data_IF_142519660024
#
_entry.id   IF_142519660024
#
_cell.length_a   1.000
_cell.length_b   1.000
_cell.length_c   1.000
_cell.angle_alpha   90.00
_cell.angle_beta   90.00
_cell.angle_gamma   90.00
#
_symmetry.space_group_name_H-M   'P 1'
#
loop_
_entity.id
_entity.type
_entity.pdbx_description
1 polymer ?
#
# COMPACT_ATOMS: atom_id res chain seq x y z
N UNK A 1 5.08 2.89 -20.62
CA UNK A 1 4.69 1.45 -19.10
C UNK A 1 5.57 2.36 -18.16
N UNK A 2 6.18 3.54 -17.71
CA UNK A 2 6.31 4.00 -16.37
C UNK A 2 4.73 5.22 -15.99
N UNK A 3 4.37 5.58 -17.06
CA UNK A 3 3.32 6.14 -17.28
C UNK A 3 1.87 5.21 -16.49
N UNK A 4 1.50 3.89 -16.99
CA UNK A 4 0.44 3.27 -16.23
C UNK A 4 0.72 3.61 -14.82
N UNK A 5 1.73 3.42 -13.99
CA UNK A 5 2.01 3.32 -12.68
C UNK A 5 1.62 4.58 -12.32
N UNK A 6 2.02 5.91 -13.08
CA UNK A 6 1.93 7.59 -12.73
C UNK A 6 0.41 7.81 -12.96
N UNK A 7 -0.13 7.29 -13.89
CA UNK A 7 -1.56 7.61 -14.31
C UNK A 7 -2.52 7.07 -13.10
N UNK A 8 -2.25 5.69 -12.45
CA UNK A 8 -2.85 5.18 -11.34
C UNK A 8 -2.11 6.07 -10.16
N UNK A 9 -1.51 6.90 -10.45
CA UNK A 9 -0.98 8.22 -8.91
C UNK A 9 -1.77 9.58 -9.20
N UNK A 10 -2.41 9.44 -10.73
CA UNK A 10 -3.29 10.86 -10.87
C UNK A 10 -4.23 10.38 -10.12
N UNK A 11 -4.63 9.57 -9.21
CA UNK A 11 -5.81 9.35 -8.71
C UNK A 11 -5.78 10.32 -7.12
N UNK A 12 -4.73 10.87 -6.61
CA UNK A 12 -4.13 11.82 -5.87
C UNK A 12 -4.21 13.38 -6.11
N UNK A 13 -4.85 13.89 -7.62
CA UNK A 13 -5.31 15.23 -7.89
C UNK A 13 -4.09 15.86 -7.78
N UNK A 14 -3.48 15.50 -8.88
CA UNK A 14 -2.88 16.81 -10.09
C UNK A 14 -1.58 17.43 -9.12
N UNK A 15 -1.46 16.68 -7.92
CA UNK A 15 0.20 17.73 -7.37
C UNK A 15 1.17 16.56 -6.98
N UNK A 16 2.02 16.98 -7.57
CA UNK A 16 3.81 16.75 -7.65
C UNK A 16 4.10 15.62 -7.14
N UNK A 17 4.44 14.97 -7.75
CA UNK A 17 5.07 13.36 -7.28
C UNK A 17 5.81 13.24 -6.10
N UNK A 18 4.66 12.01 -5.75
CA UNK A 18 4.92 11.21 -4.01
C UNK A 18 5.97 10.73 -4.32
N UNK A 19 6.89 10.81 -3.49
CA UNK A 19 7.93 9.52 -3.51
C UNK A 19 7.33 8.12 -2.85
N UNK A 20 7.94 7.19 -3.93
CA UNK A 20 6.90 6.02 -4.07
C UNK A 20 8.05 5.14 -3.39
N UNK A 21 7.67 4.60 -2.20
CA UNK A 21 8.05 2.87 -1.78
C UNK A 21 7.83 2.19 -2.02
N UNK A 22 8.87 1.05 -2.11
CA UNK A 22 8.47 -0.25 -2.56
C UNK A 22 8.37 -1.45 -1.13
N UNK A 23 7.73 -1.71 -0.60
CA UNK A 23 7.22 -2.59 0.51
C UNK A 23 7.73 -4.30 0.65
N UNK A 24 9.14 -4.07 0.90
CA UNK A 24 9.61 -5.52 1.05
C UNK A 24 9.22 -6.13 1.84
N UNK A 25 8.56 -6.48 2.88
CA UNK A 25 8.34 -7.16 4.03
C UNK A 25 6.62 -7.99 3.95
N UNK A 26 6.21 -8.02 3.00
CA UNK A 26 5.04 -8.59 3.08
C UNK A 26 5.22 -9.79 3.46
N UNK A 27 4.00 -10.47 5.11
CA UNK A 27 3.90 -11.80 5.53
C UNK A 27 3.20 -12.63 4.29
N UNK A 28 1.73 -11.95 4.07
CA UNK A 28 0.97 -12.91 3.31
C UNK A 28 -0.27 -11.64 2.35
N UNK A 29 -0.32 -12.08 0.87
CA UNK A 29 -1.75 -11.66 0.36
C UNK A 29 -2.39 -12.57 0.22
N UNK A 30 -3.64 -12.60 0.74
CA UNK A 30 -5.29 -13.17 0.00
C UNK A 30 -5.57 -12.18 -0.26
N UNK A 31 -5.59 -11.45 -1.52
CA UNK A 31 -6.50 -11.16 -2.96
C UNK A 31 -7.80 -11.56 -2.91
N UNK A 32 -7.94 -13.13 -2.97
CA UNK A 32 -8.89 -13.46 -3.58
C UNK A 32 -10.18 -14.12 -2.48
N UNK A 33 -9.96 -14.69 -1.82
CA UNK A 33 -11.13 -14.79 -0.20
C UNK A 33 -11.24 -13.86 0.22
N UNK A 34 -9.97 -12.99 1.34
CA UNK A 34 -11.01 -12.14 2.13
C UNK A 34 -10.13 -10.51 1.47
N UNK A 35 -9.30 -10.34 0.41
CA UNK A 35 -9.13 -8.86 -0.08
C UNK A 35 -7.51 -8.82 1.26
N UNK A 36 -6.77 -9.50 1.74
CA UNK A 36 -6.00 -9.35 3.07
C UNK A 36 -4.51 -8.65 2.47
N UNK A 37 -4.33 -7.96 2.78
CA UNK A 37 -2.67 -8.01 2.76
C UNK A 37 -2.10 -7.70 4.27
N UNK A 38 -1.19 -8.62 4.93
CA UNK A 38 -0.43 -8.29 6.07
C UNK A 38 0.80 -8.17 5.55
N UNK A 39 1.44 -7.34 6.64
CA UNK A 39 2.80 -7.01 6.52
C UNK A 39 3.49 -6.75 8.22
N UNK A 40 4.94 -6.56 8.02
CA UNK A 40 5.59 -6.41 9.57
C UNK A 40 6.36 -4.79 9.34
N UNK A 41 5.55 -4.10 10.27
CA UNK A 41 6.37 -2.42 10.74
C UNK A 41 6.61 -2.55 12.01
N UNK A 42 7.67 -1.72 12.14
CA UNK A 42 7.44 -1.05 13.94
C UNK A 42 6.25 -0.45 13.97
N UNK A 43 6.07 -0.14 14.77
CA UNK A 43 4.64 0.69 15.93
C UNK A 43 5.05 2.21 15.56
N UNK A 44 6.16 2.78 15.71
CA UNK A 44 6.70 4.10 15.24
C UNK A 44 6.47 4.24 13.48
N UNK A 45 6.86 3.36 12.66
CA UNK A 45 6.71 3.52 11.03
C UNK A 45 5.31 3.94 11.35
N UNK A 46 4.30 2.60 11.47
CA UNK A 46 2.95 2.98 11.27
C UNK A 46 2.14 4.22 11.75
N UNK A 47 2.30 4.74 13.08
CA UNK A 47 2.40 6.17 13.42
C UNK A 47 2.62 6.99 12.54
N UNK A 48 3.79 7.33 12.31
CA UNK A 48 4.63 8.48 11.21
C UNK A 48 3.73 8.18 9.53
N UNK A 49 3.41 6.88 9.34
CA UNK A 49 2.46 7.04 7.99
C UNK A 49 0.86 6.88 8.33
N UNK A 50 0.69 6.78 9.24
CA UNK A 50 -0.51 7.12 9.44
C UNK A 50 -0.98 8.60 9.46
N UNK A 51 0.38 9.29 9.99
CA UNK A 51 0.17 11.12 10.34
C UNK A 51 0.07 11.64 9.20
N UNK A 52 0.77 10.89 8.28
CA UNK A 52 1.66 11.49 6.81
C UNK A 52 0.29 11.24 5.80
N UNK A 53 -0.68 10.64 6.13
CA UNK A 53 -1.56 10.03 5.52
C UNK A 53 -1.54 9.21 4.65
N UNK A 54 -0.38 8.46 4.35
CA UNK A 54 0.13 7.49 3.16
C UNK A 54 -0.74 6.52 2.40
N UNK A 55 -0.99 6.21 1.63
CA UNK A 55 -1.60 5.14 0.73
C UNK A 55 -0.98 3.49 0.08
N UNK A 56 -1.46 2.52 0.55
CA UNK A 56 -0.90 1.38 0.07
C UNK A 56 -1.58 1.25 -1.40
N UNK A 57 -0.65 0.56 -2.28
CA UNK A 57 -1.25 0.15 -3.46
C UNK A 57 -0.92 -1.37 -3.83
N UNK A 58 -1.59 -2.04 -4.14
CA UNK A 58 -1.10 -3.56 -4.67
C UNK A 58 -0.75 -3.83 -6.17
N UNK A 59 0.17 -3.91 -6.68
CA UNK A 59 0.77 -3.90 -8.36
C UNK A 59 0.90 -5.23 -8.49
N UNK A 60 0.61 -5.55 -9.73
CA UNK A 60 0.64 -7.41 -10.18
C UNK A 60 2.31 -6.98 -11.52
N UNK A 61 2.92 -7.39 -11.43
CA UNK A 61 4.48 -6.93 -12.09
C UNK A 61 4.38 -7.93 -13.40
N UNK A 62 3.03 -9.23 -13.10
CA UNK A 62 3.03 -10.08 -14.47
C UNK A 62 2.21 -9.66 -15.62
N UNK A 63 0.74 -9.13 -15.03
CA UNK A 63 -0.19 -7.93 -16.24
C UNK A 63 0.62 -6.62 -16.40
N UNK A 64 1.52 -5.92 -15.55
CA UNK A 64 1.23 -4.25 -15.31
C UNK A 64 -0.17 -3.99 -14.80
N UNK A 65 -1.11 -4.46 -13.93
CA UNK A 65 -2.12 -3.61 -13.63
C UNK A 65 -1.94 -3.80 -12.15
N UNK A 66 -2.62 -2.59 -11.64
CA UNK A 66 -3.14 -2.30 -9.94
C UNK A 66 -3.43 -3.65 -9.49
N UNK A 67 -3.23 -4.27 -8.70
CA UNK A 67 -3.75 -5.53 -7.99
C UNK A 67 -4.64 -5.18 -7.13
N UNK A 68 -4.64 -4.46 -6.76
CA UNK A 68 -5.95 -3.20 -5.74
C UNK A 68 -5.81 -1.85 -5.81
N UNK A 69 -6.92 -1.39 -5.46
CA UNK A 69 -6.90 0.21 -5.69
C UNK A 69 -6.34 1.34 -4.16
N UNK A 70 -6.21 2.48 -4.17
CA UNK A 70 -5.71 3.04 -2.81
C UNK A 70 -6.61 2.58 -1.57
N UNK A 71 -5.60 1.93 -0.38
CA UNK A 71 -5.73 2.12 0.72
C UNK A 71 -4.92 3.04 1.90
N UNK A 72 -5.77 3.82 2.26
CA UNK A 72 -5.30 4.90 3.36
C UNK A 72 -4.82 4.27 4.45
N UNK A 73 -3.70 4.54 4.80
CA UNK A 73 -3.05 4.00 6.41
C UNK A 73 -3.96 4.40 7.27
N UNK A 74 -4.75 5.30 7.21
CA UNK A 74 -5.94 5.45 8.10
C UNK A 74 -6.71 4.44 8.60
N UNK A 75 -6.94 3.28 7.49
CA UNK A 75 -7.90 2.21 7.52
C UNK A 75 -7.40 0.98 8.32
N UNK A 76 -5.47 1.05 8.13
CA UNK A 76 -4.76 -0.19 8.71
C UNK A 76 -4.90 -0.38 10.09
N UNK A 77 -5.56 -2.28 10.25
CA UNK A 77 -5.26 -2.34 11.12
C UNK A 77 -4.29 -3.05 12.37
N UNK A 78 -3.97 -2.86 12.98
CA UNK A 78 -3.30 -3.60 14.07
C UNK A 78 -3.38 -4.52 14.41
N UNK A 79 -2.73 -6.02 13.84
CA UNK A 79 -3.44 -7.30 14.19
C UNK A 79 -2.44 -7.48 15.41
N UNK A 80 -2.77 -7.64 16.82
CA UNK A 80 -1.85 -8.25 17.86
C UNK A 80 -1.30 -9.67 17.79
N UNK A 81 -0.15 -9.64 17.87
CA UNK A 81 0.81 -10.82 17.50
C UNK A 81 0.80 -11.85 18.67
N UNK A 82 0.09 -13.00 18.79
CA UNK A 82 0.47 -13.74 20.06
C UNK A 82 1.97 -13.74 20.16
N UNK A 83 2.31 -13.73 21.25
CA UNK A 83 3.55 -13.80 21.67
C UNK A 83 3.58 -15.48 21.45
#
# INVERSE_FOLDING_TARGET
MVEDLLSSIDILGGARTAPLHILTAVLAIDLRRNGVIKWRMSRESVRSMKRERWVFMGFRTDNYCPAAGPFSASRWMEIAGCR
#
